data_IF_580536554898
#
_entry.id   IF_580536554898
#
_cell.length_a   1.000
_cell.length_b   1.000
_cell.length_c   1.000
_cell.angle_alpha   90.00
_cell.angle_beta   90.00
_cell.angle_gamma   90.00
#
_symmetry.space_group_name_H-M   'P 1'
#
loop_
_entity.id
_entity.type
_entity.pdbx_description
1 polymer ?
#
# COMPACT_ATOMS: atom_id res chain seq x y z
N UNK A 1 6.78 -15.71 30.85
CA UNK A 1 5.70 -15.51 30.35
C UNK A 1 5.71 -14.37 29.24
N UNK A 2 5.18 -14.93 27.95
CA UNK A 2 5.13 -14.01 27.18
C UNK A 2 4.10 -13.21 27.54
N UNK A 3 3.86 -11.60 27.10
CA UNK A 3 3.14 -11.11 27.49
C UNK A 3 1.55 -11.48 26.70
N UNK A 4 0.71 -11.19 26.45
CA UNK A 4 -1.03 -11.87 25.96
C UNK A 4 -0.39 -10.43 24.51
N UNK A 5 -0.22 -9.42 24.17
CA UNK A 5 -0.24 -8.75 23.12
C UNK A 5 1.06 -9.31 22.55
N UNK A 6 2.49 -9.61 23.36
CA UNK A 6 3.68 -10.39 22.42
C UNK A 6 3.38 -11.38 21.60
N UNK A 7 2.92 -12.82 22.46
CA UNK A 7 2.45 -13.41 21.98
C UNK A 7 1.30 -13.59 20.39
N UNK A 8 0.56 -12.82 20.80
CA UNK A 8 -0.13 -12.73 19.43
C UNK A 8 0.35 -11.82 18.17
N UNK A 9 1.27 -10.47 18.53
CA UNK A 9 2.53 -10.19 17.66
C UNK A 9 3.50 -11.05 17.13
N UNK A 10 4.07 -12.33 18.08
CA UNK A 10 4.68 -12.96 17.43
C UNK A 10 3.91 -14.31 16.41
N UNK A 11 2.42 -14.46 16.73
CA UNK A 11 1.37 -15.30 15.86
C UNK A 11 1.66 -14.42 14.51
N UNK A 12 1.34 -13.20 14.61
CA UNK A 12 1.34 -12.19 13.03
C UNK A 12 2.70 -12.46 12.22
N UNK A 13 4.06 -13.11 13.15
CA UNK A 13 4.71 -13.25 11.65
C UNK A 13 5.15 -14.66 11.00
N UNK A 14 3.86 -15.63 11.44
CA UNK A 14 3.73 -16.59 10.68
C UNK A 14 3.21 -16.24 9.85
N UNK A 15 3.20 -17.37 8.22
CA UNK A 15 2.91 -17.15 7.34
C UNK A 15 1.32 -16.59 7.33
N UNK A 16 0.67 -16.26 6.33
CA UNK A 16 -0.51 -15.70 6.75
C UNK A 16 -1.58 -16.86 6.19
N UNK A 17 -1.19 -17.44 5.43
CA UNK A 17 -1.67 -18.79 4.78
C UNK A 17 -1.88 -20.31 5.71
N UNK A 18 -1.13 -19.92 6.72
CA UNK A 18 -0.75 -20.51 8.39
C UNK A 18 -1.74 -20.68 8.93
N UNK A 19 -1.77 -19.04 9.27
CA UNK A 19 -2.61 -18.83 10.87
C UNK A 19 -4.38 -19.21 10.13
N UNK A 20 -4.11 -18.54 8.57
CA UNK A 20 -6.12 -18.77 8.48
C UNK A 20 -6.87 -17.66 8.39
N UNK A 21 -7.59 -17.07 7.70
CA UNK A 21 -8.64 -16.43 7.65
C UNK A 21 -9.20 -15.89 8.85
N UNK A 22 -10.08 -16.90 9.20
CA UNK A 22 -10.85 -16.95 10.57
C UNK A 22 -10.29 -16.57 11.85
N UNK A 23 -9.40 -17.25 12.24
CA UNK A 23 -8.41 -16.68 13.06
C UNK A 23 -8.07 -15.04 13.48
N UNK A 24 -7.80 -14.65 12.37
CA UNK A 24 -7.26 -13.16 11.67
C UNK A 24 -8.44 -12.02 12.14
N UNK A 25 -9.70 -12.70 11.69
CA UNK A 25 -10.59 -12.11 11.90
C UNK A 25 -11.03 -12.24 13.28
N UNK A 26 -10.95 -13.44 13.96
CA UNK A 26 -11.06 -12.81 15.33
C UNK A 26 -9.91 -11.98 16.04
N UNK A 27 -8.84 -12.41 15.88
CA UNK A 27 -7.99 -11.48 16.26
C UNK A 27 -8.54 -10.01 16.55
N UNK A 28 -9.07 -9.84 14.97
CA UNK A 28 -8.96 -8.25 14.64
C UNK A 28 -10.27 -7.75 16.03
N UNK A 29 -11.43 -8.42 15.89
CA UNK A 29 -12.30 -8.26 16.68
C UNK A 29 -11.96 -8.19 18.02
N UNK A 30 -11.41 -8.95 18.50
CA UNK A 30 -10.90 -9.40 20.33
C UNK A 30 -10.10 -7.98 20.33
N UNK A 31 -9.22 -8.02 19.38
CA UNK A 31 -8.62 -6.68 20.46
C UNK A 31 -8.81 -5.53 19.71
N UNK A 32 -9.74 -5.28 18.93
CA UNK A 32 -10.74 -3.88 18.97
C UNK A 32 -11.82 -4.12 20.19
N UNK A 33 -12.25 -4.82 20.40
CA UNK A 33 -12.97 -5.19 21.94
C UNK A 33 -11.90 -5.07 23.42
N UNK A 34 -10.96 -5.54 23.33
CA UNK A 34 -10.17 -5.35 24.59
C UNK A 34 -9.58 -3.98 24.04
N UNK A 35 -9.32 -2.87 23.14
CA UNK A 35 -8.88 -1.57 23.59
C UNK A 35 -10.11 -0.51 23.67
N UNK A 36 -11.35 -1.53 23.38
CA UNK A 36 -12.76 -0.31 24.18
C UNK A 36 -12.50 -0.46 25.70
N UNK A 37 -12.59 -1.80 25.87
CA UNK A 37 -13.09 -2.05 27.25
C UNK A 37 -11.95 -1.80 28.28
N UNK A 38 -10.80 -1.54 27.73
CA UNK A 38 -9.73 -0.76 28.35
C UNK A 38 -9.37 -0.14 28.39
N UNK A 39 -10.28 1.28 27.30
CA UNK A 39 -10.45 2.26 27.23
C UNK A 39 -11.54 2.85 28.16
N UNK A 40 -12.80 1.96 28.23
CA UNK A 40 -13.52 2.12 29.19
C UNK A 40 -13.19 1.95 30.83
N UNK A 41 -12.51 1.22 31.08
CA UNK A 41 -11.89 0.71 32.03
C UNK A 41 -11.03 1.92 32.40
N UNK A 42 -10.10 2.35 31.66
CA UNK A 42 -9.30 3.87 32.15
C UNK A 42 -9.67 4.99 32.52
N UNK A 43 -11.00 5.33 31.69
CA UNK A 43 -12.08 6.69 32.19
C UNK A 43 -12.38 6.44 33.63
N UNK A 44 -13.12 5.23 33.89
CA UNK A 44 -13.67 5.11 35.16
C UNK A 44 -12.72 4.75 35.65
N UNK A 45 -11.39 4.67 36.09
CA UNK A 45 -10.71 4.37 37.35
C UNK A 45 -9.92 5.40 37.50
N UNK A 46 -9.66 6.18 36.07
CA UNK A 46 -9.04 8.03 36.35
C UNK A 46 -9.65 8.62 37.10
N UNK A 47 -11.20 8.96 36.32
CA UNK A 47 -12.26 9.34 37.07
C UNK A 47 -12.38 9.26 38.94
N UNK A 48 -12.34 7.65 39.10
CA UNK A 48 -12.31 7.12 40.50
C UNK A 48 -11.52 7.54 41.76
N UNK A 49 -10.01 7.73 41.35
CA UNK A 49 -8.87 7.76 41.77
C UNK A 49 -9.05 9.00 42.19
N UNK A 50 -8.03 10.00 43.22
CA UNK A 50 -7.48 11.34 43.71
C UNK A 50 -6.13 11.11 42.31
N UNK A 51 -6.16 12.75 41.87
CA UNK A 51 -5.28 13.01 41.04
C UNK A 51 -3.89 12.35 41.38
N UNK A 52 -3.42 12.56 42.63
CA UNK A 52 -1.70 12.00 42.75
C UNK A 52 -2.17 10.60 42.67
N UNK A 53 -2.83 9.71 42.52
CA UNK A 53 -2.89 8.13 42.25
C UNK A 53 -3.58 8.00 40.75
N UNK A 54 -4.10 8.69 40.05
CA UNK A 54 -4.75 8.76 38.75
C UNK A 54 -3.18 9.29 37.81
N UNK A 55 -2.48 9.52 38.33
CA UNK A 55 -0.50 10.31 37.15
C UNK A 55 -0.29 9.08 37.77
N UNK A 56 -0.20 7.94 38.61
CA UNK A 56 0.86 7.18 38.61
C UNK A 56 0.23 5.35 37.82
N UNK A 57 -1.16 5.32 37.31
CA UNK A 57 -1.71 4.50 36.32
C UNK A 57 -1.66 4.78 35.24
N UNK A 58 -1.24 3.72 34.02
CA UNK A 58 -0.65 4.08 32.61
C UNK A 58 -1.25 2.53 31.62
N UNK A 59 -2.85 2.97 31.34
CA UNK A 59 -3.47 2.40 30.37
C UNK A 59 -3.03 2.61 29.05
N UNK A 60 -2.71 3.45 28.42
CA UNK A 60 -2.38 4.21 27.14
C UNK A 60 -1.32 3.03 26.16
N UNK A 61 -0.29 2.67 27.00
CA UNK A 61 0.43 1.41 25.99
C UNK A 61 0.01 0.25 25.69
N UNK A 62 -1.08 -0.38 26.96
CA UNK A 62 -2.06 -2.04 27.02
C UNK A 62 -3.20 -1.29 25.59
N UNK A 63 -3.61 -0.44 25.49
CA UNK A 63 -4.68 0.45 25.24
C UNK A 63 -3.84 0.20 23.11
N UNK A 64 -3.19 1.19 23.19
CA UNK A 64 -1.81 0.85 22.10
C UNK A 64 -1.40 -0.77 21.72
N UNK A 65 -1.45 -1.27 22.57
CA UNK A 65 -1.20 -2.67 21.76
C UNK A 65 -2.04 -3.23 21.32
N UNK A 66 -3.40 -2.97 22.12
CA UNK A 66 -4.41 -3.84 21.82
C UNK A 66 -4.50 -3.31 19.86
N UNK A 67 -4.68 -1.99 19.59
CA UNK A 67 -4.67 -1.80 18.42
C UNK A 67 -3.99 -1.44 17.49
N UNK A 68 -2.11 -2.03 17.88
CA UNK A 68 -1.50 -2.27 16.90
C UNK A 68 -1.79 -3.92 16.59
N UNK A 69 -1.58 -4.70 17.26
CA UNK A 69 -2.58 -6.13 16.55
C UNK A 69 -3.41 -5.73 15.92
N UNK A 70 -4.64 -5.38 16.08
CA UNK A 70 -5.88 -5.51 15.67
C UNK A 70 -5.28 -4.72 14.47
N UNK A 71 -4.54 -3.88 13.74
CA UNK A 71 -4.17 -3.33 13.05
C UNK A 71 -3.24 -4.02 12.03
N UNK A 72 -2.43 -4.87 12.67
CA UNK A 72 -1.89 -5.84 11.69
C UNK A 72 -2.21 -6.88 11.66
N UNK A 73 -3.07 -7.19 12.38
CA UNK A 73 -4.13 -8.93 12.12
C UNK A 73 -4.92 -8.19 10.37
N UNK A 74 -5.64 -6.80 10.79
CA UNK A 74 -5.71 -6.35 8.88
C UNK A 74 -4.65 -6.92 8.28
N UNK A 75 -3.80 -6.19 7.96
CA UNK A 75 -2.78 -6.49 6.80
C UNK A 75 -2.68 -8.00 6.59
N UNK A 76 -2.40 -8.47 7.55
CA UNK A 76 -2.54 -10.32 7.43
C UNK A 76 -3.64 -11.08 6.86
N UNK A 77 -4.69 -10.21 7.10
CA UNK A 77 -6.07 -10.49 6.35
C UNK A 77 -5.84 -10.69 4.94
N UNK A 78 -5.71 -9.62 4.79
CA UNK A 78 -4.91 -9.14 3.34
C UNK A 78 -3.91 -9.83 2.74
N UNK A 79 -2.64 -10.05 3.15
CA UNK A 79 -1.70 -10.98 2.80
C UNK A 79 -2.24 -12.45 2.62
N UNK A 80 -3.45 -13.28 3.69
CA UNK A 80 -3.86 -14.20 2.82
C UNK A 80 -4.64 -14.00 1.63
N UNK A 81 -5.39 -13.16 1.01
CA UNK A 81 -5.88 -13.34 -0.77
C UNK A 81 -4.56 -12.95 -1.65
N UNK A 82 -3.23 -12.22 -0.92
CA UNK A 82 -2.16 -12.15 -2.23
C UNK A 82 -1.48 -13.01 -1.67
N UNK A 83 -1.25 -14.16 -1.19
CA UNK A 83 -0.76 -15.67 -0.96
C UNK A 83 -1.60 -16.10 -1.54
N UNK A 84 -2.52 -16.22 -1.39
CA UNK A 84 -3.56 -17.07 -2.63
C UNK A 84 -2.64 -17.74 -3.90
N UNK A 85 -2.68 -18.76 -4.32
CA UNK A 85 -2.18 -19.33 -5.20
C UNK A 85 -2.62 -19.30 -6.63
N UNK A 86 -4.14 -18.82 -6.45
CA UNK A 86 -5.17 -18.16 -7.31
C UNK A 86 -4.74 -17.14 -7.71
N UNK A 87 -4.64 -16.30 -6.81
CA UNK A 87 -4.61 -14.71 -6.92
C UNK A 87 -2.91 -14.51 -7.43
N UNK A 88 -1.86 -15.29 -6.73
CA UNK A 88 -0.46 -15.21 -7.49
C UNK A 88 -0.34 -15.03 -8.94
N UNK A 89 -1.36 -16.33 -9.21
CA UNK A 89 -1.29 -17.04 -10.55
C UNK A 89 -1.41 -15.65 -11.65
N UNK A 90 -2.57 -14.86 -11.25
CA UNK A 90 -3.01 -13.54 -11.87
C UNK A 90 -2.08 -12.30 -12.07
N UNK A 91 -1.53 -12.25 -10.28
CA UNK A 91 -0.53 -10.98 -10.58
C UNK A 91 0.95 -11.00 -11.05
N UNK A 92 1.32 -12.22 -11.32
CA UNK A 92 2.65 -12.57 -12.39
C UNK A 92 2.43 -12.38 -14.19
N UNK A 93 1.03 -12.35 -14.60
CA UNK A 93 0.47 -11.94 -15.52
C UNK A 93 0.28 -10.06 -15.39
N UNK A 94 0.19 -9.65 -14.71
CA UNK A 94 0.15 -8.25 -14.83
C UNK A 94 1.04 -7.45 -15.88
N UNK A 95 0.81 -6.25 -16.81
CA UNK A 95 1.71 -6.22 -17.63
C UNK A 95 2.02 -7.35 -18.74
N UNK A 96 1.11 -8.45 -19.00
CA UNK A 96 1.23 -9.52 -19.87
C UNK A 96 -0.16 -9.66 -20.58
N UNK A 97 -0.03 -10.22 -21.83
CA UNK A 97 -0.96 -10.46 -23.06
C UNK A 97 -2.15 -10.84 -22.14
N UNK A 98 -2.53 -11.60 -21.04
CA UNK A 98 -4.16 -12.09 -20.52
C UNK A 98 -4.35 -10.41 -19.66
N UNK A 99 -3.27 -9.38 -19.51
CA UNK A 99 -3.66 -8.14 -18.54
C UNK A 99 -4.10 -7.57 -19.37
N UNK A 100 -3.70 -7.15 -21.12
CA UNK A 100 -3.60 -6.06 -21.65
C UNK A 100 -5.30 -6.71 -22.33
N UNK A 101 -5.69 -8.13 -22.54
CA UNK A 101 -7.23 -8.52 -22.93
C UNK A 101 -8.15 -8.08 -22.27
N UNK A 102 -7.44 -7.99 -20.34
CA UNK A 102 -8.44 -7.57 -19.68
C UNK A 102 -8.72 -8.18 -18.86
N UNK A 103 -8.52 -9.71 -18.80
CA UNK A 103 -9.04 -10.93 -18.08
C UNK A 103 -8.25 -10.65 -16.36
N UNK A 104 -7.41 -9.97 -16.47
CA UNK A 104 -6.38 -10.18 -15.46
C UNK A 104 -7.22 -9.45 -13.76
N UNK A 105 -7.57 -8.15 -14.38
CA UNK A 105 -7.87 -7.23 -13.70
C UNK A 105 -9.17 -7.51 -13.00
N UNK A 106 -10.05 -7.81 -13.93
CA UNK A 106 -11.38 -8.53 -13.84
C UNK A 106 -11.60 -9.90 -12.93
N UNK A 107 -10.85 -10.77 -13.21
CA UNK A 107 -10.86 -11.76 -12.28
C UNK A 107 -9.92 -11.62 -10.65
N UNK A 108 -9.12 -10.63 -10.90
CA UNK A 108 -8.96 -10.15 -9.72
C UNK A 108 -9.50 -9.43 -8.70
N UNK A 109 -10.59 -8.87 -9.46
CA UNK A 109 -11.90 -7.93 -8.49
C UNK A 109 -12.94 -9.10 -8.24
N UNK A 110 -13.25 -9.97 -9.51
CA UNK A 110 -13.87 -10.84 -8.60
C UNK A 110 -13.43 -12.18 -7.35
N UNK A 111 -12.21 -12.36 -7.64
CA UNK A 111 -11.70 -13.30 -6.33
C UNK A 111 -11.45 -12.35 -5.03
N UNK A 112 -11.31 -10.85 -5.06
CA UNK A 112 -11.49 -10.15 -4.22
C UNK A 112 -12.64 -9.91 -3.72
N UNK A 113 -14.27 -10.09 -4.61
CA UNK A 113 -15.62 -9.94 -3.95
C UNK A 113 -15.72 -11.21 -3.30
N UNK A 114 -15.50 -12.15 -3.77
CA UNK A 114 -15.36 -13.80 -2.96
C UNK A 114 -14.87 -13.50 -1.40
N UNK A 115 -13.72 -13.12 -1.27
CA UNK A 115 -13.10 -13.00 0.16
C UNK A 115 -13.85 -11.78 0.88
N UNK A 116 -13.92 -10.92 0.12
CA UNK A 116 -14.62 -9.96 0.82
C UNK A 116 -16.43 -10.14 1.49
N UNK A 117 -16.74 -10.50 0.91
CA UNK A 117 -18.17 -11.66 1.12
C UNK A 117 -18.21 -12.36 2.78
N UNK A 118 -16.94 -13.27 2.52
CA UNK A 118 -16.78 -14.16 3.48
C UNK A 118 -15.65 -13.45 4.64
N UNK A 119 -14.53 -12.50 4.45
CA UNK A 119 -13.96 -11.29 5.82
C UNK A 119 -15.25 -10.62 6.48
N UNK A 120 -16.71 -9.76 5.52
CA UNK A 120 -17.01 -9.41 5.70
C UNK A 120 -18.80 -10.05 6.72
N UNK A 121 -18.73 -11.16 6.72
CA UNK A 121 -19.61 -12.54 7.87
C UNK A 121 -18.69 -12.50 9.20
N UNK A 122 -16.74 -12.44 9.53
CA UNK A 122 -16.57 -12.78 10.41
C UNK A 122 -16.08 -11.26 11.16
N UNK A 123 -15.70 -9.85 10.71
CA UNK A 123 -15.51 -8.78 11.13
C UNK A 123 -16.21 -7.67 11.34
N UNK A 124 -16.37 -6.68 12.02
CA UNK A 124 -17.00 -5.36 12.48
C UNK A 124 -17.07 -4.63 11.00
N UNK A 125 -18.26 -4.05 10.68
CA UNK A 125 -18.28 -3.12 9.63
C UNK A 125 -17.45 -2.35 9.43
N UNK A 126 -16.98 -1.81 10.60
CA UNK A 126 -15.77 -0.46 10.99
C UNK A 126 -14.32 -1.08 10.54
N UNK A 127 -13.93 -2.13 10.74
CA UNK A 127 -12.49 -2.85 10.84
C UNK A 127 -12.84 -3.61 9.30
N UNK A 128 -13.87 -3.82 9.09
CA UNK A 128 -13.95 -4.09 7.34
C UNK A 128 -13.85 -3.25 6.54
N UNK A 129 -14.36 -1.83 6.83
CA UNK A 129 -13.68 -1.53 5.40
C UNK A 129 -12.16 -0.47 5.92
N UNK A 130 -11.70 -0.89 7.17
CA UNK A 130 -10.34 -0.79 6.81
C UNK A 130 -10.04 -1.86 6.44
N UNK A 131 -9.89 -3.02 6.46
CA UNK A 131 -9.73 -4.14 5.49
C UNK A 131 -10.10 -4.17 3.64
N UNK A 132 -10.82 -3.62 3.66
CA UNK A 132 -10.84 -3.21 2.40
C UNK A 132 -9.87 -2.24 1.59
N UNK A 133 -9.63 -1.25 2.68
CA UNK A 133 -8.88 0.31 2.02
C UNK A 133 -6.98 -0.33 2.34
N UNK A 134 -7.23 -1.07 3.04
CA UNK A 134 -5.48 -1.95 2.97
C UNK A 134 -5.23 -3.21 1.88
N UNK A 135 -6.65 -3.64 1.56
CA UNK A 135 -6.51 -4.40 0.14
C UNK A 135 -6.32 -3.38 -0.79
N UNK A 136 -6.71 -2.22 -0.95
CA UNK A 136 -7.12 -1.26 -2.20
C UNK A 136 -5.19 -0.90 -2.22
N UNK A 137 -5.20 -0.78 -1.00
CA UNK A 137 -3.61 -0.07 -0.97
C UNK A 137 -2.25 -1.29 -1.40
N UNK A 138 -2.56 -2.46 -1.13
CA UNK A 138 -1.72 -3.56 -1.34
C UNK A 138 -1.66 -3.76 -3.14
N UNK A 139 -3.27 -3.62 -3.53
CA UNK A 139 -3.72 -3.71 -5.13
C UNK A 139 -2.46 -2.93 -5.76
N UNK A 140 -2.41 -1.81 -5.10
CA UNK A 140 -1.56 -0.38 -6.17
C UNK A 140 -0.32 -0.65 -5.79
N UNK A 141 0.03 -0.85 -4.28
CA UNK A 141 1.89 -1.38 -4.53
C UNK A 141 2.11 -2.79 -5.92
N UNK A 142 1.01 -3.36 -5.62
CA UNK A 142 1.34 -4.38 -6.64
C UNK A 142 1.49 -4.29 -8.43
N UNK A 143 0.92 -3.24 -8.83
CA UNK A 143 0.62 -2.59 -9.69
C UNK A 143 1.93 -2.10 -10.18
N UNK A 144 2.22 -1.14 -9.11
CA UNK A 144 3.38 -0.73 -9.14
C UNK A 144 4.45 -1.11 -9.34
N UNK A 145 4.49 -2.26 -9.00
CA UNK A 145 5.67 -3.19 -8.74
C UNK A 145 5.79 -3.51 -10.23
N UNK A 146 4.89 -4.36 -10.55
CA UNK A 146 5.06 -4.74 -11.67
C UNK A 146 5.43 -3.79 -13.07
N UNK A 147 4.48 -2.37 -12.87
CA UNK A 147 4.77 -1.96 -13.79
C UNK A 147 6.31 -1.34 -13.77
N UNK A 148 6.67 -1.17 -13.02
CA UNK A 148 8.42 -1.07 -12.70
C UNK A 148 9.23 -1.70 -12.79
N UNK A 149 8.95 -3.08 -13.17
CA UNK A 149 9.47 -4.35 -13.34
C UNK A 149 9.58 -5.00 -14.56
N UNK A 150 8.56 -4.67 -15.58
CA UNK A 150 8.10 -5.05 -16.57
C UNK A 150 9.06 -5.01 -17.49
N UNK A 151 9.37 -5.88 -18.79
CA UNK A 151 10.39 -5.65 -19.80
C UNK A 151 9.99 -5.08 -21.14
N UNK A 152 8.43 -5.22 -21.28
CA UNK A 152 8.05 -4.83 -22.71
C UNK A 152 7.73 -3.10 -22.70
N UNK A 153 8.17 -2.65 -24.04
CA UNK A 153 7.92 -1.05 -23.72
C UNK A 153 6.20 -1.06 -23.99
N UNK A 154 6.14 0.11 -23.15
CA UNK A 154 4.95 0.91 -23.16
C UNK A 154 4.33 0.95 -24.20
N UNK A 155 3.27 0.98 -24.58
CA UNK A 155 2.40 1.24 -26.12
C UNK A 155 1.03 1.94 -25.16
N UNK A 156 0.76 2.67 -26.68
CA UNK A 156 -0.88 3.10 -26.40
C UNK A 156 -1.96 2.24 -25.69
N UNK A 157 -2.13 1.16 -26.75
CA UNK A 157 -2.76 0.26 -25.69
C UNK A 157 -2.48 0.10 -24.50
N UNK A 158 -0.90 -0.23 -23.85
CA UNK A 158 -0.57 -0.38 -22.81
C UNK A 158 -1.04 0.74 -21.89
N UNK A 159 -1.16 2.36 -21.85
CA UNK A 159 -1.97 2.96 -21.70
C UNK A 159 -3.12 3.35 -21.23
N UNK A 160 -3.87 2.70 -22.55
CA UNK A 160 -5.69 2.12 -22.50
C UNK A 160 -5.77 1.24 -21.27
N UNK A 161 -5.36 0.52 -21.47
CA UNK A 161 -5.49 -0.72 -20.43
C UNK A 161 -4.87 -0.40 -19.04
N UNK A 162 -4.13 0.96 -18.88
CA UNK A 162 -3.90 1.15 -17.33
C UNK A 162 -5.10 1.86 -17.05
N UNK A 163 -5.64 3.22 -17.81
CA UNK A 163 -6.87 3.47 -17.78
C UNK A 163 -8.05 2.47 -17.01
N UNK A 164 -7.99 1.95 -17.72
CA UNK A 164 -9.54 1.31 -17.96
C UNK A 164 -9.42 0.35 -16.60
N UNK A 165 -8.12 -0.05 -16.25
CA UNK A 165 -7.86 -1.05 -15.05
C UNK A 165 -7.95 0.09 -13.55
N UNK A 166 -7.75 1.34 -13.74
CA UNK A 166 -8.17 2.71 -12.94
C UNK A 166 -9.57 2.79 -12.60
N UNK A 167 -10.48 2.57 -13.52
CA UNK A 167 -12.05 2.74 -13.59
C UNK A 167 -12.36 1.21 -13.11
N UNK A 168 -12.05 0.06 -13.25
CA UNK A 168 -12.46 -1.06 -12.77
C UNK A 168 -12.01 -0.94 -11.07
N UNK A 169 -10.79 -0.79 -11.09
CA UNK A 169 -10.58 -0.73 -9.38
C UNK A 169 -11.52 0.49 -8.60
N UNK A 170 -11.37 1.75 -9.09
CA UNK A 170 -12.51 2.44 -8.58
C UNK A 170 -13.85 2.11 -8.42
N UNK A 171 -14.67 1.43 -9.43
CA UNK A 171 -16.04 1.60 -9.79
C UNK A 171 -15.85 -0.53 -8.51
N UNK A 172 -15.00 -1.14 -8.17
CA UNK A 172 -14.97 -2.27 -7.10
C UNK A 172 -15.09 -1.90 -6.03
N UNK A 173 -13.89 -0.80 -5.50
CA UNK A 173 -13.69 -0.38 -4.24
C UNK A 173 -14.40 0.40 -3.82
N UNK A 174 -15.26 1.37 -4.82
CA UNK A 174 -16.09 2.56 -4.26
C UNK A 174 -17.71 1.50 -3.78
N UNK A 175 -17.67 0.19 -3.85
CA UNK A 175 -18.70 0.02 -3.38
C UNK A 175 -18.78 -0.71 -1.35
N UNK A 176 -17.46 -0.66 -1.28
CA UNK A 176 -16.89 -1.31 0.11
C UNK A 176 -16.58 0.30 0.95
N UNK A 177 -16.01 1.42 0.41
CA UNK A 177 -15.64 2.55 1.03
C UNK A 177 -15.83 3.59 0.35
N UNK A 178 -15.57 5.02 1.18
CA UNK A 178 -16.03 6.14 0.20
C UNK A 178 -15.02 6.59 -0.72
N UNK A 179 -15.86 7.01 -2.06
CA UNK A 179 -15.26 7.51 -3.43
C UNK A 179 -13.91 8.42 -3.07
N UNK A 180 -13.95 9.24 -2.12
CA UNK A 180 -12.65 10.07 -2.18
C UNK A 180 -11.20 9.40 -1.46
N UNK A 181 -11.93 8.31 -0.35
CA UNK A 181 -10.61 7.41 -0.12
C UNK A 181 -10.17 6.54 -1.38
N UNK A 182 -10.72 5.97 -2.40
CA UNK A 182 -10.59 4.91 -3.39
C UNK A 182 -9.87 5.92 -4.44
N UNK A 183 -10.62 7.12 -4.79
CA UNK A 183 -10.07 8.09 -5.61
C UNK A 183 -8.73 8.59 -5.65
N UNK A 184 -8.57 8.71 -3.86
CA UNK A 184 -6.98 9.24 -3.18
C UNK A 184 -6.14 8.38 -3.62
N UNK A 185 -6.12 7.00 -3.35
CA UNK A 185 -5.39 6.11 -2.94
C UNK A 185 -5.01 5.42 -4.95
N UNK A 186 -5.90 5.55 -5.49
CA UNK A 186 -6.22 5.68 -6.98
C UNK A 186 -5.01 6.34 -8.24
N UNK A 187 -5.50 7.46 -7.75
CA UNK A 187 -4.88 8.69 -8.49
C UNK A 187 -3.74 8.53 -8.74
N UNK A 188 -2.36 7.84 -8.11
CA UNK A 188 -0.91 7.58 -8.41
C UNK A 188 -0.88 6.62 -9.66
N UNK A 189 -1.88 5.35 -9.96
CA UNK A 189 -1.82 5.06 -11.09
C UNK A 189 -2.01 5.57 -12.18
N UNK A 190 -2.72 6.80 -12.58
CA UNK A 190 -3.29 7.60 -13.32
C UNK A 190 -2.27 8.36 -13.24
N UNK A 191 -1.30 8.97 -12.37
CA UNK A 191 0.01 9.55 -12.46
C UNK A 191 1.09 8.89 -13.08
N UNK A 192 1.29 7.57 -12.37
CA UNK A 192 1.96 6.60 -13.02
C UNK A 192 1.96 6.68 -14.49
N UNK A 193 0.52 6.23 -15.35
CA UNK A 193 0.13 5.96 -16.78
C UNK A 193 0.46 7.73 -17.16
N UNK A 194 0.36 9.16 -16.86
CA UNK A 194 0.67 10.11 -17.21
C UNK A 194 2.12 10.29 -17.48
N UNK A 195 2.98 10.01 -16.66
CA UNK A 195 3.89 9.83 -16.55
C UNK A 195 4.89 9.08 -17.50
N UNK A 196 4.05 7.71 -18.02
CA UNK A 196 4.30 6.27 -18.55
C UNK A 196 3.82 7.53 -19.91
N UNK A 197 2.94 8.28 -20.66
CA UNK A 197 2.40 8.45 -21.46
C UNK A 197 3.23 10.38 -22.28
N UNK A 198 3.85 10.69 -21.25
CA UNK A 198 4.59 12.09 -21.43
C UNK A 198 5.29 12.27 -22.62
N UNK A 199 4.92 13.51 -23.54
CA UNK A 199 6.45 13.51 -24.96
C UNK A 199 6.76 14.51 -24.68
N UNK A 200 7.19 15.08 -23.24
CA UNK A 200 8.04 16.32 -23.52
C UNK A 200 8.62 16.59 -22.04
N UNK A 201 10.08 17.06 -21.73
CA UNK A 201 10.53 17.41 -20.77
C UNK A 201 9.38 18.35 -19.94
N UNK A 202 9.07 19.44 -20.36
CA UNK A 202 7.81 20.15 -19.70
C UNK A 202 6.85 19.14 -18.67
N UNK A 203 6.12 18.21 -19.56
CA UNK A 203 5.26 17.64 -19.37
C UNK A 203 5.75 16.18 -18.48
N UNK A 204 7.13 15.79 -18.18
CA UNK A 204 7.51 14.77 -17.38
C UNK A 204 7.71 15.92 -15.89
N UNK A 205 8.54 16.99 -15.90
CA UNK A 205 8.37 17.73 -14.80
C UNK A 205 7.03 18.06 -13.69
N UNK A 206 6.43 18.21 -14.96
CA UNK A 206 5.03 19.03 -14.37
C UNK A 206 4.76 17.41 -13.18
N UNK A 207 4.36 16.80 -14.06
CA UNK A 207 3.68 15.31 -13.30
C UNK A 207 4.34 14.60 -12.74
N UNK A 208 5.67 14.71 -12.08
CA UNK A 208 6.48 13.97 -11.86
C UNK A 208 6.31 15.40 -10.38
N UNK A 209 6.47 16.98 -10.68
CA UNK A 209 5.82 17.55 -9.13
C UNK A 209 4.82 17.51 -8.82
N UNK A 210 3.77 17.21 -9.79
CA UNK A 210 2.19 16.98 -9.10
C UNK A 210 2.26 15.56 -7.83
N UNK A 211 2.53 15.03 -8.59
CA UNK A 211 2.80 13.21 -7.78
C UNK A 211 4.37 13.65 -6.28
N UNK A 212 4.66 14.48 -6.46
CA UNK A 212 5.50 14.97 -5.12
C UNK A 212 4.23 15.61 -4.09
N UNK A 213 3.33 16.12 -4.70
CA UNK A 213 2.72 16.79 -3.48
C UNK A 213 1.13 16.21 -2.73
N UNK A 214 1.25 14.73 -3.59
CA UNK A 214 0.88 13.83 -2.18
C UNK A 214 1.46 12.32 -2.50
N UNK A 215 2.43 12.04 -3.08
CA UNK A 215 3.68 10.62 -2.87
C UNK A 215 4.83 11.19 -2.65
N UNK A 216 5.18 12.19 -1.87
CA UNK A 216 6.39 13.06 -1.70
C UNK A 216 8.21 12.16 -1.30
N UNK A 217 7.58 10.67 -1.46
CA UNK A 217 8.41 9.85 -1.35
C UNK A 217 8.55 8.96 -2.48
N UNK A 218 8.06 9.47 -3.48
CA UNK A 218 7.85 9.22 -4.42
C UNK A 218 9.66 9.13 -5.48
N UNK A 219 10.75 8.55 -5.50
CA UNK A 219 11.90 8.62 -5.73
C UNK A 219 12.28 8.86 -7.23
N UNK A 220 13.52 9.31 -7.73
CA UNK A 220 13.47 9.72 -9.32
C UNK A 220 13.81 8.34 -9.97
N UNK A 221 14.02 7.62 -9.22
CA UNK A 221 14.08 5.76 -9.79
C UNK A 221 12.89 5.27 -10.57
N UNK A 222 11.94 5.68 -10.16
CA UNK A 222 10.53 5.60 -10.80
C UNK A 222 10.32 6.25 -12.09
N UNK A 223 10.79 7.67 -12.19
CA UNK A 223 10.57 8.42 -13.80
C UNK A 223 12.02 7.99 -14.71
N UNK A 224 13.17 6.99 -14.09
CA UNK A 224 13.94 6.51 -14.69
C UNK A 224 13.28 5.51 -15.32
N UNK A 225 12.78 4.41 -14.35
CA UNK A 225 12.28 3.17 -14.94
C UNK A 225 11.54 3.58 -15.93
N UNK A 226 10.30 4.22 -15.61
CA UNK A 226 9.52 4.23 -17.21
C UNK A 226 9.88 4.94 -17.94
N UNK A 227 10.58 5.94 -18.01
CA UNK A 227 11.29 6.76 -19.00
C UNK A 227 12.22 5.42 -20.07
N UNK A 228 12.47 4.21 -19.77
CA UNK A 228 13.16 3.55 -19.91
C UNK A 228 12.80 2.73 -20.49
N UNK A 229 11.26 2.57 -20.37
CA UNK A 229 10.57 1.76 -20.86
C UNK A 229 9.49 2.32 -22.18
N UNK A 230 10.10 3.68 -22.75
CA UNK A 230 8.87 4.42 -23.69
C UNK A 230 10.19 4.10 -24.77
N UNK A 231 9.67 3.69 -25.65
CA UNK A 231 10.25 3.62 -27.31
C UNK A 231 10.11 5.31 -28.25
N UNK A 232 10.99 5.89 -28.70
CA UNK A 232 11.11 7.18 -29.15
C UNK A 232 11.77 8.32 -28.48
N UNK A 233 12.05 7.90 -27.08
CA UNK A 233 12.44 8.97 -26.52
C UNK A 233 14.40 9.09 -26.67
N UNK A 234 14.58 9.80 -27.48
CA UNK A 234 16.22 9.92 -27.42
C UNK A 234 16.85 9.58 -25.83
N UNK A 235 18.40 8.76 -25.96
CA UNK A 235 18.64 8.96 -25.02
C UNK A 235 19.07 9.94 -24.50
N UNK A 236 19.55 11.18 -24.76
CA UNK A 236 19.85 12.13 -24.09
C UNK A 236 18.50 13.17 -23.57
N UNK A 237 17.94 12.69 -24.26
CA UNK A 237 16.42 13.37 -23.60
C UNK A 237 15.87 13.16 -22.77
N UNK A 238 16.08 11.27 -22.26
CA UNK A 238 16.01 10.58 -21.44
C UNK A 238 16.89 10.74 -20.47
N UNK A 239 17.66 11.36 -20.60
CA UNK A 239 18.94 11.43 -19.59
C UNK A 239 18.78 12.69 -18.50
N UNK A 240 18.36 13.86 -19.63
CA UNK A 240 18.03 15.51 -19.23
C UNK A 240 16.61 15.17 -18.56
N UNK A 241 15.32 14.49 -18.52
CA UNK A 241 14.64 14.40 -17.92
C UNK A 241 14.62 13.19 -16.68
N UNK A 242 15.55 12.70 -16.31
CA UNK A 242 15.76 11.70 -15.00
C UNK A 242 16.85 13.40 -14.48
N UNK A 243 17.20 13.90 -15.01
CA UNK A 243 18.42 14.86 -14.30
C UNK A 243 17.47 15.84 -13.80
N UNK A 244 16.29 16.49 -14.26
CA UNK A 244 15.48 17.55 -13.66
C UNK A 244 14.60 17.27 -12.25
N UNK A 245 14.22 15.60 -13.00
CA UNK A 245 13.76 14.72 -11.94
C UNK A 245 13.90 14.64 -10.71
N UNK A 246 15.58 14.25 -10.65
CA UNK A 246 16.19 14.23 -9.63
C UNK A 246 16.31 15.49 -8.71
N UNK A 247 16.65 16.54 -9.77
CA UNK A 247 16.62 17.80 -9.22
C UNK A 247 15.13 18.40 -8.22
N UNK A 248 14.25 18.25 -8.73
CA UNK A 248 12.77 18.70 -8.43
C UNK A 248 12.55 17.72 -7.38
N UNK A 249 13.48 15.81 -7.25
CA UNK A 249 13.03 15.72 -5.89
C UNK A 249 13.89 16.27 -4.85
N UNK A 250 15.36 16.66 -5.00
CA UNK A 250 15.94 16.95 -4.19
C UNK A 250 15.46 18.27 -3.94
N UNK A 251 15.09 19.41 -4.20
CA UNK A 251 14.71 20.43 -3.72
C UNK A 251 13.29 20.58 -2.54
N UNK A 252 11.90 18.79 -3.27
CA UNK A 252 11.13 18.83 -2.25
C UNK A 252 11.57 18.06 -0.57
N UNK A 253 13.09 17.54 -0.82
CA UNK A 253 13.54 17.15 0.92
C UNK A 253 13.12 18.85 1.76
N UNK A 254 12.97 17.99 3.13
CA UNK A 254 13.00 18.41 4.06
C UNK A 254 13.94 18.17 5.03
N UNK A 255 14.73 18.54 5.30
CA UNK A 255 15.97 18.02 6.06
C UNK A 255 16.98 16.64 5.44
N UNK A 256 17.15 16.89 4.06
CA UNK A 256 17.25 15.59 3.34
C UNK A 256 16.06 14.34 3.43
N UNK A 257 15.41 14.48 3.78
CA UNK A 257 14.23 13.66 3.70
C UNK A 257 12.94 13.51 3.28
N UNK A 258 11.86 12.91 2.48
CA UNK A 258 10.49 12.92 2.20
C UNK A 258 9.97 14.11 3.26
N UNK A 259 9.17 14.52 3.36
CA UNK A 259 8.35 15.07 4.69
C UNK A 259 7.19 14.44 4.76
N UNK A 260 6.56 13.69 4.46
CA UNK A 260 5.76 12.64 4.70
C UNK A 260 6.25 11.02 3.48
N UNK A 261 6.11 9.94 4.72
CA UNK A 261 6.10 8.71 3.97
C UNK A 261 4.65 8.00 3.56
N UNK A 262 4.30 7.60 2.47
CA UNK A 262 3.55 7.70 1.86
C UNK A 262 2.98 5.67 1.83
N UNK A 263 2.44 5.15 1.43
CA UNK A 263 2.07 3.86 1.68
C UNK A 263 2.69 2.77 0.20
N UNK A 264 2.80 3.65 -0.86
CA UNK A 264 3.60 3.22 -1.62
C UNK A 264 4.88 2.59 -1.94
N UNK A 265 5.75 3.27 -2.14
CA UNK A 265 7.34 3.28 -2.45
C UNK A 265 8.17 2.95 -2.06
N UNK A 266 7.65 2.41 0.16
CA UNK A 266 8.70 2.23 0.85
C UNK A 266 8.03 0.73 0.75
N UNK A 267 7.02 0.23 -0.12
CA UNK A 267 6.86 -1.35 -0.34
C UNK A 267 7.11 -1.68 -1.23
N UNK A 268 7.58 -1.45 -2.74
CA UNK A 268 7.78 -1.41 -4.22
C UNK A 268 9.20 -2.29 -4.00
N UNK A 269 8.92 -3.46 -4.50
CA UNK A 269 10.31 -4.38 -4.02
C UNK A 269 11.30 -4.06 -5.15
N UNK A 270 11.33 -3.67 -5.92
CA UNK A 270 11.96 -3.37 -7.19
C UNK A 270 12.87 -2.15 -6.96
N UNK A 271 12.24 -0.99 -5.88
CA UNK A 271 12.81 0.29 -5.23
C UNK A 271 13.20 -0.09 -4.18
N UNK A 272 13.11 -0.80 -3.14
CA UNK A 272 14.07 -1.56 -2.15
C UNK A 272 15.47 -1.98 -2.41
N UNK A 273 16.37 -1.19 -1.97
CA UNK A 273 17.92 -1.33 -2.10
C UNK A 273 18.11 -2.87 -1.12
N UNK A 274 18.77 -3.96 -1.73
CA UNK A 274 18.74 -5.11 -0.81
C UNK A 274 19.73 -4.46 0.23
N UNK A 275 19.50 -4.91 0.92
CA UNK A 275 19.67 -4.47 2.40
C UNK A 275 21.27 -5.61 2.61
N UNK A 276 21.97 -4.79 2.42
CA UNK A 276 23.72 -5.79 2.32
C UNK A 276 24.29 -5.50 0.63
N UNK A 277 25.15 -4.20 1.09
CA UNK A 277 26.57 -4.29 0.40
C UNK A 277 27.73 -2.90 0.66
N UNK A 278 26.99 -1.69 0.71
CA UNK A 278 27.54 -0.66 0.28
C UNK A 278 27.96 0.09 2.16
N UNK A 279 28.25 -0.74 3.07
CA UNK A 279 28.20 -0.10 4.55
C UNK A 279 29.59 -0.35 4.81
N UNK A 280 30.68 -0.94 3.62
CA UNK A 280 32.17 -1.26 4.08
C UNK A 280 32.57 -0.76 2.39
N UNK A 281 32.94 0.62 3.06
CA UNK A 281 34.51 1.46 1.99
C UNK A 281 33.70 3.13 2.62
N UNK A 282 34.30 3.24 3.86
CA UNK A 282 34.43 4.42 4.26
C UNK A 282 35.24 3.72 6.02
N UNK A 283 36.81 3.10 5.15
CA UNK A 283 37.58 3.47 5.88
C UNK A 283 38.78 5.28 5.53
#
# INVERSE_FOLDING_TARGET
MIDFQAAEKHRLEEPASEVGLEPLCAMINNNLRCYELSTELSNSTLEALPQNYAEQVNFEDTCKGFLEVAKEAVHQTVNVIFEDPGVQELLVKLYQKDWLEGMVTEYLVATFGDYFTDVKMYIEERSFRRFVEACLEETIVVYTDHLLTQKTYIKEETIERMRLDEEVLMDFFREYISVTKVETRVKILGDLRELASAESLDSFTLIYTNILEHQPDCPPEVVEKLVALREGIPRKDAKEVVQECKEIYENSLVDGNPPKTGFIFGRVKCLLQPKGLWRKLAQ
#
